data_IF_626809844531
#
_entry.id   IF_626809844531
#
_cell.length_a   1.000
_cell.length_b   1.000
_cell.length_c   1.000
_cell.angle_alpha   90.00
_cell.angle_beta   90.00
_cell.angle_gamma   90.00
#
_symmetry.space_group_name_H-M   'P 1'
#
loop_
_entity.id
_entity.type
_entity.pdbx_description
1 polymer ?
#
# COMPACT_ATOMS: atom_id res chain seq x y z
N UNK A 1 -11.39 4.65 -13.83
CA UNK A 1 -10.84 3.49 -13.56
C UNK A 1 -10.28 3.60 -12.16
N UNK A 2 -9.48 2.20 -11.88
CA UNK A 2 -9.01 1.82 -10.83
C UNK A 2 -7.39 2.25 -10.78
N UNK A 3 -6.55 2.36 -9.66
CA UNK A 3 -5.44 2.23 -10.21
C UNK A 3 -4.46 0.92 -9.33
N UNK A 4 -3.87 0.49 -10.10
CA UNK A 4 -3.43 -1.14 -10.26
C UNK A 4 -3.81 -2.09 -9.90
N UNK A 5 -4.75 -2.40 -8.90
CA UNK A 5 -5.73 -3.38 -9.14
C UNK A 5 -7.07 -2.71 -9.32
N UNK A 6 -8.15 -4.07 -10.30
CA UNK A 6 -9.47 -3.85 -10.12
C UNK A 6 -9.95 -4.84 -10.28
N UNK A 7 -11.45 -5.34 -10.77
CA UNK A 7 -12.09 -6.74 -11.07
C UNK A 7 -11.51 -7.53 -11.78
N UNK A 8 -10.58 -7.31 -12.71
CA UNK A 8 -9.89 -8.42 -13.67
C UNK A 8 -8.42 -8.37 -13.05
N UNK A 9 -8.06 -8.14 -12.34
CA UNK A 9 -7.19 -8.61 -11.82
C UNK A 9 -7.27 -10.07 -11.11
N UNK A 10 -6.09 -10.85 -11.54
CA UNK A 10 -6.39 -12.25 -11.05
C UNK A 10 -5.06 -12.41 -9.99
N UNK A 11 -5.50 -13.40 -8.81
CA UNK A 11 -4.32 -12.69 -7.57
C UNK A 11 -4.09 -14.27 -7.46
N UNK A 12 -3.06 -14.71 -7.50
CA UNK A 12 -1.96 -15.45 -6.11
C UNK A 12 -1.75 -14.98 -4.84
N UNK A 13 -2.00 -15.90 -4.46
CA UNK A 13 -1.53 -16.31 -2.18
C UNK A 13 -0.05 -17.19 -1.97
N UNK A 14 1.43 -16.13 -2.06
CA UNK A 14 2.09 -16.58 -1.68
C UNK A 14 2.32 -17.12 -0.29
N UNK A 15 2.56 -18.02 0.24
CA UNK A 15 2.43 -18.50 1.68
C UNK A 15 0.49 -18.72 1.86
N UNK A 16 0.31 -19.52 0.97
CA UNK A 16 -1.26 -19.90 0.56
C UNK A 16 -1.63 -20.15 1.65
N UNK A 17 -1.06 -21.73 2.43
CA UNK A 17 -1.73 -22.86 3.19
C UNK A 17 -1.06 -22.25 4.73
N UNK A 18 -0.29 -21.42 5.10
CA UNK A 18 0.09 -20.75 6.35
C UNK A 18 -1.09 -20.13 6.80
N UNK A 19 -1.13 -20.04 7.90
CA UNK A 19 -2.35 -19.25 9.53
C UNK A 19 -3.01 -17.84 8.39
N UNK A 20 -1.80 -17.37 8.13
CA UNK A 20 -2.04 -15.44 7.60
C UNK A 20 -2.62 -15.74 6.26
N UNK A 21 -2.09 -16.45 5.50
CA UNK A 21 -1.97 -16.38 4.02
C UNK A 21 -3.95 -17.63 4.20
N UNK A 22 -3.80 -17.90 4.49
CA UNK A 22 -5.31 -18.52 4.79
C UNK A 22 -6.14 -18.00 5.09
N UNK A 23 -6.59 -17.33 5.93
CA UNK A 23 -6.79 -16.19 6.74
C UNK A 23 -7.32 -14.84 5.61
N UNK A 24 -6.37 -14.25 5.18
CA UNK A 24 -6.23 -13.21 4.55
C UNK A 24 -7.13 -13.37 3.20
N UNK A 25 -6.27 -15.03 2.52
CA UNK A 25 -7.39 -15.49 1.12
C UNK A 25 -8.66 -15.49 1.15
N UNK A 26 -9.03 -15.92 2.36
CA UNK A 26 -10.82 -16.22 2.62
C UNK A 26 -11.28 -14.38 2.52
N UNK A 27 -10.19 -14.13 3.32
CA UNK A 27 -11.31 -12.80 3.30
C UNK A 27 -11.10 -11.83 2.05
N UNK A 28 -9.99 -12.39 0.93
CA UNK A 28 -10.38 -11.38 -0.02
C UNK A 28 -11.19 -12.27 -1.08
N UNK A 29 -11.29 -13.68 -0.96
CA UNK A 29 -12.44 -14.10 -1.69
C UNK A 29 -13.95 -13.71 -1.33
N UNK A 30 -14.01 -13.51 -0.21
CA UNK A 30 -15.31 -12.98 0.45
C UNK A 30 -15.56 -11.57 -0.15
N UNK A 31 -14.33 -10.96 0.15
CA UNK A 31 -15.07 -9.78 -0.46
C UNK A 31 -15.05 -9.05 -2.17
N UNK A 32 -15.06 -10.27 -2.59
CA UNK A 32 -15.51 -10.57 -4.37
C UNK A 32 -13.76 -10.65 -5.20
N UNK A 33 -12.66 -10.75 -4.56
CA UNK A 33 -11.21 -10.42 -5.10
C UNK A 33 -11.11 -11.74 -6.18
N UNK A 34 -10.75 -11.72 -7.07
CA UNK A 34 -10.75 -12.97 -7.78
C UNK A 34 -9.05 -13.48 -7.43
N UNK A 35 -9.10 -14.66 -6.39
CA UNK A 35 -8.41 -15.17 -6.28
C UNK A 35 -8.17 -16.36 -6.99
N UNK A 36 -7.05 -16.62 -8.08
CA UNK A 36 -7.00 -17.77 -8.71
C UNK A 36 -6.13 -18.85 -8.28
N UNK A 37 -5.46 -18.74 -7.23
CA UNK A 37 -4.07 -19.91 -6.79
C UNK A 37 -3.78 -19.27 -5.94
N UNK A 38 -3.12 -19.85 -5.54
CA UNK A 38 -1.51 -19.62 -4.30
C UNK A 38 -0.33 -20.93 -4.29
N UNK A 39 0.22 -20.33 -4.06
CA UNK A 39 1.93 -20.60 -3.95
C UNK A 39 2.31 -21.13 -2.36
N UNK A 40 2.76 -22.35 -2.65
CA UNK A 40 3.16 -22.94 -1.04
C UNK A 40 4.15 -24.25 -1.75
N UNK A 41 5.40 -23.75 -1.76
CA UNK A 41 6.58 -24.51 -1.99
C UNK A 41 6.05 -26.27 -1.40
N UNK A 42 6.23 -27.25 -2.20
CA UNK A 42 6.11 -29.09 -1.57
C UNK A 42 4.57 -29.01 -1.37
N UNK A 43 3.56 -28.12 -1.75
CA UNK A 43 2.40 -28.66 -1.47
C UNK A 43 1.43 -28.86 -2.69
N UNK A 44 2.26 -28.18 -3.83
CA UNK A 44 1.64 -28.42 -5.55
C UNK A 44 0.40 -30.00 -5.60
N UNK A 45 -0.07 -29.35 -6.55
CA UNK A 45 -1.24 -30.65 -6.41
C UNK A 45 -2.67 -30.65 -5.59
N UNK A 46 -2.42 -29.98 -4.17
CA UNK A 46 -3.34 -29.74 -3.30
C UNK A 46 -4.26 -28.71 -4.11
N UNK A 47 -5.46 -28.95 -3.52
CA UNK A 47 -6.68 -27.64 -3.26
C UNK A 47 -6.87 -27.17 -1.94
N UNK A 48 -6.98 -25.78 -1.49
CA UNK A 48 -7.10 -24.75 -0.65
C UNK A 48 -8.19 -23.74 -0.73
N UNK A 49 -8.78 -23.76 -0.08
CA UNK A 49 -10.39 -22.54 -0.42
C UNK A 49 -10.33 -22.93 -1.71
N UNK A 50 -10.71 -24.08 -1.81
CA UNK A 50 -11.30 -24.40 -3.72
C UNK A 50 -10.31 -24.11 -4.07
N UNK A 51 -9.16 -23.43 -4.64
CA UNK A 51 -8.57 -22.72 -5.27
C UNK A 51 -7.22 -23.87 -5.31
N UNK A 52 -6.60 -23.97 -6.47
CA UNK A 52 -5.14 -24.79 -6.62
C UNK A 52 -4.03 -23.97 -6.08
N UNK A 53 -3.17 -24.97 -5.34
CA UNK A 53 -1.91 -24.53 -4.61
C UNK A 53 -0.90 -25.25 -5.77
N UNK A 54 -0.33 -24.36 -5.92
CA UNK A 54 1.34 -24.41 -6.63
C UNK A 54 2.31 -24.80 -6.49
N UNK A 55 3.51 -24.97 -6.72
CA UNK A 55 4.98 -24.87 -5.62
C UNK A 55 5.62 -23.82 -5.72
N UNK A 56 5.29 -23.18 -7.76
CA UNK A 56 5.96 -22.34 -7.99
C UNK A 56 4.96 -20.51 -8.45
N UNK A 57 5.46 -20.01 -8.30
CA UNK A 57 4.62 -18.57 -9.21
C UNK A 57 4.65 -18.60 -10.50
N UNK A 58 5.62 -19.00 -11.37
CA UNK A 58 5.79 -19.38 -12.63
C UNK A 58 4.80 -20.61 -12.95
N UNK A 59 4.99 -21.67 -12.18
CA UNK A 59 3.57 -22.96 -12.22
C UNK A 59 2.05 -21.88 -12.29
N UNK A 60 2.05 -20.79 -11.29
CA UNK A 60 0.67 -20.69 -10.84
C UNK A 60 0.60 -19.55 -12.02
N UNK A 61 1.43 -18.60 -12.32
CA UNK A 61 0.95 -17.86 -13.96
C UNK A 61 0.51 -18.39 -14.95
N UNK A 62 1.75 -19.27 -15.26
CA UNK A 62 1.35 -20.48 -16.30
C UNK A 62 -0.57 -21.42 -16.70
N UNK A 63 -0.24 -21.55 -15.14
CA UNK A 63 -1.89 -22.31 -15.18
C UNK A 63 -3.04 -21.12 -15.59
N UNK A 64 -3.24 -19.68 -14.77
CA UNK A 64 -3.80 -19.80 -14.27
C UNK A 64 -4.21 -17.60 -14.85
N UNK A 65 -2.77 -17.44 -15.77
CA UNK A 65 -2.99 -16.20 -15.89
C UNK A 65 -3.06 -14.80 -14.88
N UNK A 66 -2.51 -15.31 -13.69
CA UNK A 66 -2.20 -14.40 -12.62
C UNK A 66 -1.42 -13.56 -13.17
N UNK A 67 -1.56 -11.96 -12.53
CA UNK A 67 -1.15 -10.67 -12.82
C UNK A 67 -0.83 -9.76 -11.38
N UNK A 68 -1.33 -10.58 -10.35
CA UNK A 68 -1.17 -9.67 -8.85
C UNK A 68 -0.55 -11.23 -7.75
N UNK A 69 0.39 -10.55 -7.13
CA UNK A 69 0.54 -11.90 -6.26
C UNK A 69 0.38 -10.61 -4.55
N UNK A 70 0.23 -12.01 -3.48
CA UNK A 70 -0.15 -11.17 -1.98
C UNK A 70 0.91 -11.96 -1.36
N UNK A 71 1.56 -11.64 -0.80
CA UNK A 71 2.78 -12.29 0.06
C UNK A 71 2.80 -11.90 1.38
N UNK A 72 2.42 -13.26 1.81
CA UNK A 72 2.26 -13.69 3.71
C UNK A 72 3.47 -14.69 3.58
N UNK A 73 4.74 -15.02 3.61
CA UNK A 73 5.53 -15.85 3.71
C UNK A 73 6.95 -14.84 5.00
N UNK A 74 7.51 -15.65 5.89
CA UNK A 74 8.13 -15.33 6.79
C UNK A 74 9.28 -14.38 6.11
N UNK A 75 9.23 -13.52 7.24
CA UNK A 75 10.59 -12.42 6.72
C UNK A 75 11.65 -12.92 5.95
N UNK A 76 12.40 -14.35 6.09
CA UNK A 76 13.91 -14.83 5.63
C UNK A 76 13.71 -15.49 4.49
N UNK A 77 12.04 -15.57 4.01
CA UNK A 77 11.70 -15.75 2.54
C UNK A 77 10.63 -14.79 1.72
N UNK A 78 11.07 -13.60 2.22
CA UNK A 78 9.77 -12.62 1.82
C UNK A 78 10.64 -11.78 0.14
N UNK A 79 11.93 -11.44 0.32
CA UNK A 79 12.43 -11.21 -0.76
C UNK A 79 13.13 -11.87 -1.78
N UNK A 80 13.21 -13.44 -1.72
CA UNK A 80 13.05 -14.34 -2.87
C UNK A 80 11.64 -14.40 -3.13
N UNK A 81 10.66 -14.27 -2.25
CA UNK A 81 9.31 -14.14 -3.21
C UNK A 81 9.20 -13.00 -3.85
N UNK A 82 9.25 -12.08 -3.46
CA UNK A 82 9.03 -10.88 -4.39
C UNK A 82 9.96 -10.56 -5.92
N UNK A 83 10.95 -11.56 -5.56
CA UNK A 83 11.77 -11.22 -6.71
C UNK A 83 11.03 -12.51 -8.11
N UNK A 84 11.22 -13.74 -6.76
CA UNK A 84 10.35 -14.67 -8.12
C UNK A 84 9.11 -14.29 -8.47
N UNK A 85 8.07 -13.04 -8.20
CA UNK A 85 6.95 -13.11 -8.41
C UNK A 85 7.51 -12.24 -9.58
N UNK A 86 8.13 -11.21 -9.45
CA UNK A 86 9.05 -9.89 -10.69
C UNK A 86 8.85 -11.18 -11.70
N UNK A 87 10.21 -11.79 -11.86
CA UNK A 87 10.82 -12.90 -12.82
C UNK A 87 9.49 -13.74 -13.78
N UNK A 88 8.82 -14.25 -12.82
CA UNK A 88 7.60 -14.95 -13.29
C UNK A 88 6.38 -13.56 -14.04
N UNK A 89 6.38 -12.71 -14.22
CA UNK A 89 5.96 -11.52 -14.78
C UNK A 89 4.69 -10.86 -14.05
N UNK A 90 4.41 -11.14 -12.93
CA UNK A 90 3.58 -10.53 -11.92
C UNK A 90 3.65 -9.15 -12.56
N UNK A 91 2.55 -8.05 -12.33
CA UNK A 91 2.56 -6.94 -12.46
C UNK A 91 2.80 -6.25 -11.10
N UNK A 92 1.99 -6.50 -10.29
CA UNK A 92 1.45 -5.82 -9.06
C UNK A 92 2.03 -7.10 -7.95
N UNK A 93 2.98 -6.68 -7.32
CA UNK A 93 3.33 -7.52 -5.69
C UNK A 93 3.16 -6.67 -5.04
N UNK A 94 2.70 -7.06 -3.71
CA UNK A 94 1.99 -7.20 -2.74
C UNK A 94 2.63 -7.73 -1.45
N UNK A 95 3.61 -7.17 -0.88
CA UNK A 95 4.13 -7.65 0.58
C UNK A 95 3.95 -6.94 2.09
N UNK A 96 3.18 -8.33 2.28
CA UNK A 96 2.58 -7.95 3.90
C UNK A 96 3.08 -8.25 4.95
N UNK A 97 4.09 -9.17 4.68
CA UNK A 97 5.64 -9.15 5.74
C UNK A 97 6.02 -8.08 5.98
N UNK A 98 6.26 -8.21 7.63
CA UNK A 98 7.34 -7.37 8.31
C UNK A 98 8.58 -7.84 8.78
N UNK A 99 9.74 -7.06 8.94
CA UNK A 99 10.86 -7.34 9.28
C UNK A 99 11.80 -8.10 8.38
N UNK A 100 11.28 -7.64 7.06
CA UNK A 100 13.02 -8.19 6.52
C UNK A 100 13.46 -8.02 6.11
N UNK A 101 15.19 -8.06 6.48
CA UNK A 101 16.18 -7.12 6.71
C UNK A 101 16.88 -6.34 5.61
N UNK A 102 17.11 -5.46 6.08
CA UNK A 102 17.13 -3.89 4.99
C UNK A 102 18.25 -4.28 3.83
N UNK A 103 19.29 -5.17 4.17
CA UNK A 103 20.18 -5.53 3.21
C UNK A 103 19.35 -6.17 1.78
N UNK A 104 18.17 -7.19 2.46
CA UNK A 104 17.88 -8.11 1.08
C UNK A 104 17.08 -7.30 0.31
N UNK A 105 15.96 -6.16 1.33
CA UNK A 105 15.44 -5.06 0.08
C UNK A 105 16.41 -4.03 -0.58
N UNK A 106 17.75 -4.08 -0.40
CA UNK A 106 18.38 -3.38 -1.42
C UNK A 106 18.14 -4.35 -2.52
N UNK A 107 19.15 -5.60 -2.16
CA UNK A 107 18.76 -6.35 -3.36
C UNK A 107 17.52 -6.51 -4.12
N UNK A 108 16.35 -6.50 -3.55
CA UNK A 108 14.92 -6.47 -4.27
C UNK A 108 14.68 -5.42 -5.12
N UNK A 109 15.36 -3.87 -4.52
CA UNK A 109 14.75 -2.76 -5.01
C UNK A 109 15.83 -2.80 -6.27
N UNK A 110 17.17 -3.30 -6.67
CA UNK A 110 17.76 -3.31 -7.29
C UNK A 110 17.73 -4.49 -8.71
N UNK A 111 17.22 -5.35 -8.21
CA UNK A 111 16.59 -6.20 -9.14
C UNK A 111 15.44 -6.07 -9.51
N UNK A 112 14.21 -5.29 -9.29
CA UNK A 112 13.29 -4.88 -9.87
C UNK A 112 13.42 -3.72 -10.83
N UNK A 113 14.60 -2.89 -10.85
CA UNK A 113 14.70 -1.99 -11.66
C UNK A 113 14.26 -1.99 -13.13
N UNK A 114 14.60 -3.07 -13.65
CA UNK A 114 14.24 -3.67 -15.20
C UNK A 114 13.41 -4.31 -15.24
N UNK A 115 12.34 -4.36 -14.06
CA UNK A 115 11.33 -5.72 -14.64
C UNK A 115 10.05 -4.64 -14.73
N UNK A 116 9.38 -5.28 -15.45
CA UNK A 116 8.07 -4.53 -15.74
C UNK A 116 6.77 -4.75 -14.68
N UNK A 117 7.02 -4.49 -13.20
CA UNK A 117 6.05 -4.45 -12.35
C UNK A 117 6.07 -3.51 -10.95
N UNK A 118 5.42 -3.93 -10.21
CA UNK A 118 5.39 -2.70 -9.43
C UNK A 118 5.28 -3.09 -7.95
N UNK A 119 6.09 -2.74 -6.77
CA UNK A 119 5.96 -3.37 -5.52
C UNK A 119 5.32 -2.60 -4.67
N UNK A 120 4.20 -2.95 -3.85
CA UNK A 120 3.53 -2.27 -2.49
C UNK A 120 4.24 -2.90 -1.10
N UNK A 121 4.77 -1.87 -0.54
CA UNK A 121 5.40 -2.40 0.40
C UNK A 121 6.80 -2.79 0.31
N UNK A 122 7.41 -3.83 1.39
CA UNK A 122 7.12 -4.27 2.30
C UNK A 122 6.04 -3.80 3.76
N UNK A 123 5.62 -4.92 4.75
CA UNK A 123 5.62 -4.03 5.77
C UNK A 123 4.45 -3.28 5.61
N UNK A 124 2.94 -3.29 4.88
CA UNK A 124 2.13 -3.12 4.49
C UNK A 124 0.82 -3.65 4.89
N UNK A 125 -0.24 -3.02 4.75
CA UNK A 125 -1.81 -3.48 4.64
C UNK A 125 -2.31 -3.53 3.72
N UNK A 126 -1.26 -3.43 2.12
CA UNK A 126 -2.01 -3.94 0.85
C UNK A 126 -2.47 -2.59 0.09
N UNK A 127 -3.39 -3.17 -1.14
CA UNK A 127 -4.60 -1.82 -1.38
C UNK A 127 -5.55 -2.43 -1.58
N UNK A 128 -6.70 -1.63 -1.83
CA UNK A 128 -8.15 -2.04 -2.01
C UNK A 128 -8.51 -0.67 -2.81
N UNK A 129 -9.02 -1.38 -4.06
CA UNK A 129 -10.17 -0.59 -4.66
C UNK A 129 -11.22 -1.13 -4.75
N UNK A 130 -12.12 -0.18 -4.33
CA UNK A 130 -13.63 -0.34 -3.48
C UNK A 130 -14.49 -0.81 -4.67
N UNK A 131 -15.01 -1.98 -3.97
CA UNK A 131 -16.00 -2.74 -4.88
C UNK A 131 -15.44 -3.39 -5.97
N UNK A 132 -14.27 -3.50 -6.39
CA UNK A 132 -13.44 -3.66 -7.56
C UNK A 132 -12.44 -5.37 -6.99
N UNK A 133 -11.10 -5.14 -5.83
CA UNK A 133 -10.70 -6.00 -5.84
C UNK A 133 -9.88 -5.39 -4.10
N UNK A 134 -9.93 -6.44 -3.50
CA UNK A 134 -8.88 -6.14 -1.90
C UNK A 134 -7.43 -6.69 -2.39
N UNK A 135 -6.28 -6.59 -1.86
CA UNK A 135 -5.19 -7.28 -2.32
C UNK A 135 -4.40 -6.89 -0.80
N UNK A 136 -4.34 -7.84 0.19
CA UNK A 136 -3.85 -7.32 1.41
C UNK A 136 -5.01 -7.56 2.89
N UNK A 137 -4.58 -6.61 3.72
CA UNK A 137 -5.47 -7.25 4.95
C UNK A 137 -6.21 -6.27 5.12
N UNK A 138 -6.35 -5.23 4.71
CA UNK A 138 -7.48 -4.19 4.96
C UNK A 138 -8.80 -4.37 5.37
N UNK A 139 -9.54 -4.29 6.27
CA UNK A 139 -10.50 -4.18 6.61
C UNK A 139 -11.80 -3.75 5.72
N UNK A 140 -12.42 -4.84 4.38
CA UNK A 140 -13.57 -3.94 3.49
C UNK A 140 -14.64 -3.71 3.62
N UNK A 141 -15.50 -3.76 4.64
CA UNK A 141 -16.68 -3.32 5.49
C UNK A 141 -16.39 -1.99 5.41
N UNK A 142 -15.41 -1.34 6.38
CA UNK A 142 -15.17 0.36 6.38
C UNK A 142 -15.09 0.80 5.34
N UNK A 143 -15.02 0.34 4.14
CA UNK A 143 -15.05 1.17 2.77
C UNK A 143 -16.39 1.30 2.04
N UNK A 144 -16.40 2.40 1.40
CA UNK A 144 -17.87 2.61 0.35
C UNK A 144 -17.18 3.16 -0.80
N UNK A 145 -17.51 3.11 -1.86
CA UNK A 145 -17.21 3.94 -2.97
C UNK A 145 -17.60 5.33 -3.32
N UNK A 146 -16.60 5.66 -3.79
CA UNK A 146 -16.42 7.39 -3.77
C UNK A 146 -15.46 7.78 -4.76
N UNK A 147 -14.98 9.00 -4.45
CA UNK A 147 -13.99 10.35 -4.82
C UNK A 147 -12.39 9.85 -4.10
N UNK A 148 -12.21 9.73 -3.11
CA UNK A 148 -11.11 10.20 -2.60
C UNK A 148 -9.83 9.02 -2.73
N UNK A 149 -8.96 9.39 -3.13
CA UNK A 149 -7.60 8.15 -3.00
C UNK A 149 -6.95 8.40 -1.80
N UNK A 150 -6.83 7.12 -1.06
CA UNK A 150 -5.50 7.57 0.40
C UNK A 150 -4.50 6.82 0.23
N UNK A 151 -3.24 7.27 0.57
CA UNK A 151 -2.16 6.62 0.64
C UNK A 151 -1.62 7.27 1.84
N UNK A 152 -0.82 5.75 2.53
CA UNK A 152 -0.26 5.80 3.72
C UNK A 152 0.74 5.17 3.68
N UNK A 153 1.32 5.36 5.15
CA UNK A 153 2.76 4.47 5.56
C UNK A 153 2.11 3.82 6.91
N UNK A 154 1.49 3.80 7.47
CA UNK A 154 0.51 3.94 8.57
C UNK A 154 -0.28 2.31 7.95
N UNK A 155 -0.75 1.66 8.66
CA UNK A 155 -1.98 0.32 8.41
C UNK A 155 -3.44 1.03 8.94
N UNK A 156 -3.00 1.17 10.51
CA UNK A 156 -3.95 2.06 11.29
C UNK A 156 -4.62 2.94 10.75
N UNK A 157 -3.41 3.95 10.58
CA UNK A 157 -4.06 5.66 10.02
C UNK A 157 -4.37 5.41 8.51
N UNK A 158 -4.47 4.03 7.67
CA UNK A 158 -5.03 4.75 6.44
C UNK A 158 -6.59 4.06 6.77
N UNK A 159 -6.85 3.05 8.11
CA UNK A 159 -8.17 2.39 8.05
C UNK A 159 -8.63 3.69 9.18
N UNK A 160 -8.41 4.26 9.50
CA UNK A 160 -9.01 5.94 10.32
C UNK A 160 -9.20 6.97 9.63
N UNK A 161 -8.25 6.98 8.17
CA UNK A 161 -8.68 7.67 7.43
C UNK A 161 -10.04 7.23 6.65
N UNK A 162 -10.19 6.00 6.35
CA UNK A 162 -11.01 5.60 5.27
C UNK A 162 -12.53 5.55 5.91
N UNK A 163 -12.17 5.32 7.48
CA UNK A 163 -13.56 5.25 7.62
C UNK A 163 -13.83 6.39 8.06
N UNK A 164 -13.69 7.81 8.45
CA UNK A 164 -13.60 9.32 8.34
C UNK A 164 -14.37 9.47 6.90
N UNK A 165 -13.58 9.29 5.43
CA UNK A 165 -13.92 9.63 4.58
C UNK A 165 -15.32 9.12 4.34
N UNK A 166 -15.72 7.75 4.58
CA UNK A 166 -16.83 7.27 4.64
C UNK A 166 -18.07 7.88 5.37
N UNK A 167 -18.30 8.02 6.32
CA UNK A 167 -18.76 8.86 7.26
C UNK A 167 -18.81 10.33 7.07
N UNK A 168 -17.75 10.75 6.24
CA UNK A 168 -18.28 12.14 5.18
C UNK A 168 -19.30 11.95 4.08
N UNK A 169 -19.65 11.11 3.99
CA UNK A 169 -20.13 10.16 2.63
C UNK A 169 -19.30 10.73 1.38
N UNK A 170 -18.42 11.11 1.48
CA UNK A 170 -17.46 10.51 0.39
C UNK A 170 -16.74 9.53 -0.06
N UNK A 171 -16.37 8.74 0.52
CA UNK A 171 -16.25 7.26 -0.11
C UNK A 171 -14.53 7.14 -0.80
N UNK A 172 -14.24 6.12 -0.76
CA UNK A 172 -12.79 6.17 -1.44
C UNK A 172 -13.24 5.46 -2.96
N UNK A 173 -11.99 5.54 -3.84
CA UNK A 173 -11.21 5.34 -4.87
C UNK A 173 -10.74 3.93 -4.86
N UNK A 174 -9.62 4.28 -4.24
CA UNK A 174 -8.43 3.56 -4.15
C UNK A 174 -7.66 3.75 -2.17
N UNK A 175 -7.54 2.68 -1.62
CA UNK A 175 -6.44 2.93 -0.58
C UNK A 175 -5.16 1.94 -0.77
N UNK A 176 -4.03 2.58 -0.82
CA UNK A 176 -2.80 2.04 -0.14
C UNK A 176 -2.33 1.99 0.68
N UNK A 177 -1.67 1.02 1.48
CA UNK A 177 -0.70 1.38 2.24
C UNK A 177 0.37 1.01 1.67
N UNK A 178 1.92 1.70 1.90
CA UNK A 178 3.06 1.91 1.14
C UNK A 178 4.36 1.30 2.00
N UNK A 179 3.38 1.26 3.78
CA UNK A 179 4.45 0.41 4.28
C UNK A 179 5.69 1.39 5.28
N UNK A 180 5.95 0.87 6.37
CA UNK A 180 6.38 1.38 7.06
C UNK A 180 7.96 1.38 6.98
N UNK A 181 8.66 0.56 6.34
CA UNK A 181 10.23 0.07 6.23
C UNK A 181 10.96 1.36 5.49
N UNK A 182 12.40 1.52 5.67
CA UNK A 182 13.29 2.73 5.14
C UNK A 182 13.58 2.12 3.56
N UNK A 183 13.38 1.01 2.95
CA UNK A 183 13.18 0.47 1.63
C UNK A 183 11.97 -0.47 1.29
N UNK A 184 11.12 0.48 0.61
CA UNK A 184 10.11 0.12 -0.12
C UNK A 184 9.81 0.24 -1.70
N UNK A 185 8.51 -0.30 -2.09
CA UNK A 185 8.62 -0.75 -3.35
C UNK A 185 8.17 0.48 -3.76
N UNK A 186 6.59 0.75 -3.61
CA UNK A 186 6.25 2.16 -3.99
C UNK A 186 6.07 3.27 -3.56
N UNK A 187 6.43 4.13 -3.58
CA UNK A 187 6.77 5.39 -2.66
C UNK A 187 5.06 6.78 -2.32
N UNK A 188 5.64 7.14 -1.92
CA UNK A 188 4.20 8.33 -1.16
C UNK A 188 3.91 9.23 -3.14
N UNK A 189 5.17 9.82 -3.48
CA UNK A 189 5.09 10.32 -4.36
C UNK A 189 4.69 9.39 -6.20
N UNK A 190 5.00 8.12 -6.16
CA UNK A 190 4.15 7.06 -7.06
C UNK A 190 2.80 6.99 -7.06
N UNK A 191 2.34 7.08 -5.50
CA UNK A 191 0.93 6.87 -5.38
C UNK A 191 0.04 8.10 -5.77
N UNK A 192 0.72 9.25 -5.48
CA UNK A 192 0.27 10.65 -5.44
C UNK A 192 0.18 10.59 -6.99
N UNK A 193 0.81 10.28 -8.17
CA UNK A 193 0.97 10.56 -9.61
C UNK A 193 0.16 9.64 -10.08
N UNK A 194 -0.24 8.68 -9.40
CA UNK A 194 -1.55 7.45 -9.76
C UNK A 194 -2.53 8.17 -9.80
N UNK A 195 -3.23 8.82 -8.20
CA UNK A 195 -4.62 9.31 -7.58
C UNK A 195 -4.45 10.33 -8.42
N UNK A 196 -3.82 11.65 -9.32
CA UNK A 196 -3.54 12.76 -10.02
C UNK A 196 -3.87 12.44 -11.31
N UNK A 197 -3.74 11.37 -11.87
CA UNK A 197 -4.07 11.12 -12.75
C UNK A 197 -5.21 10.12 -13.14
N UNK A 198 -5.88 9.40 -12.37
CA UNK A 198 -7.27 8.09 -11.93
C UNK A 198 -8.40 9.65 -12.22
N UNK A 199 -9.13 9.98 -13.29
CA UNK A 199 -10.29 10.66 -13.58
C UNK A 199 -11.58 10.41 -12.64
N UNK A 200 -11.62 9.37 -11.43
CA UNK A 200 -12.57 8.89 -10.47
C UNK A 200 -11.86 9.69 -9.06
N UNK A 201 -10.85 10.00 -8.75
CA UNK A 201 -9.92 10.26 -7.70
C UNK A 201 -10.24 12.10 -7.91
N UNK A 202 -11.19 12.72 -7.08
CA UNK A 202 -11.16 13.85 -7.26
C UNK A 202 -10.72 14.58 -5.55
N UNK A 203 -10.16 14.07 -4.93
CA UNK A 203 -8.73 14.24 -3.68
C UNK A 203 -8.40 13.48 -3.28
N UNK A 204 -7.18 13.87 -2.28
CA UNK A 204 -6.35 12.61 -1.86
C UNK A 204 -6.04 12.76 -0.58
N UNK A 205 -5.64 11.96 0.13
CA UNK A 205 -5.13 11.78 1.48
C UNK A 205 -4.26 11.25 1.30
N UNK A 206 -2.80 11.77 1.96
CA UNK A 206 -1.51 11.56 2.23
C UNK A 206 -1.10 11.81 3.60
N UNK A 207 -0.57 10.62 3.88
CA UNK A 207 -0.28 10.33 5.66
C UNK A 207 0.79 9.72 5.53
N UNK A 208 1.34 10.28 6.09
CA UNK A 208 2.75 10.12 6.13
C UNK A 208 3.55 10.15 7.92
N UNK A 209 4.95 9.63 8.07
CA UNK A 209 5.63 9.69 9.60
C UNK A 209 6.41 10.77 9.42
N UNK A 210 7.52 10.95 10.72
CA UNK A 210 8.80 10.95 10.82
C UNK A 210 10.01 10.00 10.06
N UNK A 211 10.86 10.77 9.76
CA UNK A 211 11.83 10.06 9.15
C UNK A 211 11.93 9.99 7.37
N UNK A 212 13.13 10.24 6.86
CA UNK A 212 13.07 9.97 5.28
C UNK A 212 12.18 11.10 4.39
N UNK A 213 12.38 11.26 3.41
CA UNK A 213 12.12 12.81 2.56
C UNK A 213 10.39 12.28 1.80
N UNK A 214 10.07 11.04 1.56
CA UNK A 214 9.00 11.01 0.94
C UNK A 214 7.74 11.72 1.12
N UNK A 215 7.41 12.28 1.75
CA UNK A 215 6.06 12.89 1.92
C UNK A 215 6.53 14.43 1.64
N UNK A 216 7.97 15.15 1.72
CA UNK A 216 8.16 16.39 0.91
C UNK A 216 8.84 16.18 -0.21
N UNK A 217 9.08 15.09 -0.83
CA UNK A 217 9.02 14.84 -2.26
C UNK A 217 8.01 14.75 -3.28
N UNK A 218 7.06 14.07 -2.75
CA UNK A 218 5.85 14.21 -3.11
C UNK A 218 5.16 15.67 -2.72
N UNK A 219 5.32 16.28 -1.82
CA UNK A 219 4.99 18.14 -1.28
C UNK A 219 5.76 19.12 -2.63
N UNK A 220 6.53 18.60 -2.81
CA UNK A 220 7.21 19.26 -3.90
C UNK A 220 6.76 19.20 -5.37
N UNK A 221 6.21 17.75 -5.78
CA UNK A 221 5.80 17.47 -6.81
C UNK A 221 4.33 17.89 -6.78
N UNK A 222 3.70 18.07 -5.59
CA UNK A 222 2.05 18.40 -5.82
C UNK A 222 1.94 20.00 -6.20
N UNK A 223 3.21 20.56 -5.46
CA UNK A 223 3.00 22.17 -6.01
C UNK A 223 3.19 22.35 -7.38
N UNK A 224 3.78 21.43 -8.20
CA UNK A 224 4.01 21.77 -9.61
C UNK A 224 3.23 21.49 -10.24
N UNK A 225 2.99 20.12 -10.07
CA UNK A 225 1.93 19.47 -10.90
C UNK A 225 0.31 18.77 -10.52
N UNK A 226 0.24 19.26 -9.41
CA UNK A 226 -0.77 18.80 -8.72
C UNK A 226 -2.09 19.61 -9.59
N UNK A 227 -2.99 18.34 -10.00
CA UNK A 227 -4.59 19.27 -9.94
C UNK A 227 -5.81 18.98 -9.41
N UNK A 228 -5.55 18.79 -8.16
CA UNK A 228 -6.29 17.64 -7.17
C UNK A 228 -5.88 18.54 -5.93
N UNK A 229 -7.30 18.68 -4.47
CA UNK A 229 -6.50 18.99 -3.99
C UNK A 229 -6.27 17.54 -2.53
N UNK A 230 -5.26 18.13 -2.09
CA UNK A 230 -4.54 17.10 -0.66
C UNK A 230 -4.64 17.60 0.31
N UNK A 231 -5.19 16.64 1.32
CA UNK A 231 -4.85 16.97 2.52
C UNK A 231 -4.10 16.10 2.97
N UNK A 232 -2.74 16.68 4.26
CA UNK A 232 -2.28 15.85 4.62
C UNK A 232 -1.80 15.73 6.15
N UNK A 233 -1.58 14.73 6.85
CA UNK A 233 -1.48 14.57 7.72
C UNK A 233 0.47 13.79 8.29
N UNK A 234 0.98 13.73 9.30
CA UNK A 234 2.82 13.56 9.42
C UNK A 234 2.64 12.61 10.91
N UNK A 235 2.65 11.60 11.58
CA UNK A 235 2.57 11.00 12.66
C UNK A 235 3.72 11.33 12.92
N UNK A 236 4.02 11.35 14.52
CA UNK A 236 4.85 11.20 15.46
C UNK A 236 5.78 12.61 15.87
N UNK A 237 4.02 14.01 15.81
CA UNK A 237 4.56 14.80 16.36
C UNK A 237 5.76 15.58 17.32
N UNK A 238 5.54 14.18 18.61
CA UNK A 238 5.67 14.37 20.05
C UNK A 238 7.36 13.37 19.72
N UNK A 239 7.86 12.56 18.84
CA UNK A 239 8.79 11.69 18.66
C UNK A 239 10.00 12.18 19.08
N UNK A 240 10.72 11.71 19.73
CA UNK A 240 12.28 11.86 20.30
C UNK A 240 12.91 12.01 19.17
N UNK A 241 14.02 12.69 19.12
CA UNK A 241 15.20 12.60 18.34
C UNK A 241 15.98 10.99 18.21
N UNK A 242 16.52 10.37 17.06
CA UNK A 242 17.38 9.63 17.30
C UNK A 242 16.55 8.23 18.01
N UNK A 243 15.28 8.10 18.10
CA UNK A 243 14.68 6.62 18.17
C UNK A 243 13.70 6.46 17.39
N UNK A 244 13.53 5.11 17.59
CA UNK A 244 12.76 4.36 16.17
C UNK A 244 11.63 4.58 16.94
N UNK A 245 10.10 4.45 16.09
CA UNK A 245 8.76 5.04 16.85
C UNK A 245 7.93 3.71 15.71
N UNK A 246 7.79 2.49 16.03
CA UNK A 246 7.18 1.95 15.79
C UNK A 246 7.70 1.37 14.45
N UNK A 247 7.25 1.71 13.12
CA UNK A 247 8.35 1.50 12.18
C UNK A 247 9.31 1.75 12.15
N UNK A 248 10.26 0.61 11.31
CA UNK A 248 11.63 0.97 11.06
C UNK A 248 12.45 1.72 10.26
N UNK A 249 11.23 2.53 9.71
CA UNK A 249 11.36 3.81 8.83
C UNK A 249 11.34 5.33 9.35
N UNK A 250 10.34 4.74 10.64
CA UNK A 250 10.00 5.91 11.44
C UNK A 250 11.12 6.88 12.66
N UNK A 251 12.10 6.96 12.12
CA UNK A 251 13.39 7.74 12.80
C UNK A 251 13.95 9.11 12.75
N UNK A 252 13.93 10.03 13.70
CA UNK A 252 14.42 11.50 13.08
C UNK A 252 15.84 11.46 13.68
N UNK A 253 16.71 11.05 12.10
CA UNK A 253 18.25 11.85 11.58
C UNK A 253 18.48 12.88 11.83
N UNK A 254 17.66 13.67 10.97
CA UNK A 254 18.07 15.22 11.13
C UNK A 254 17.00 16.24 11.28
N UNK A 255 16.65 17.63 10.86
CA UNK A 255 16.06 18.60 11.53
C UNK A 255 14.85 18.49 9.98
N UNK A 256 15.06 18.38 8.83
CA UNK A 256 14.40 17.84 7.75
C UNK A 256 13.35 16.76 7.88
N UNK A 257 13.82 15.51 8.19
CA UNK A 257 12.60 14.48 8.33
C UNK A 257 11.67 14.61 9.89
N UNK A 258 11.65 15.88 10.71
CA UNK A 258 10.84 15.59 12.00
C UNK A 258 8.99 15.79 11.11
N UNK A 259 8.28 15.49 12.33
CA UNK A 259 7.16 16.06 11.74
C UNK A 259 7.00 17.10 11.57
N UNK A 260 7.52 18.27 12.25
CA UNK A 260 6.97 19.46 12.50
C UNK A 260 7.60 20.14 10.60
N UNK A 261 9.03 20.17 10.20
CA UNK A 261 9.79 20.36 9.25
C UNK A 261 8.66 19.75 7.93
N UNK A 262 8.59 18.76 7.70
CA UNK A 262 7.37 18.11 6.92
C UNK A 262 6.06 18.55 6.37
N UNK A 263 5.28 18.60 7.85
CA UNK A 263 4.14 19.66 7.71
C UNK A 263 4.16 20.97 7.24
N UNK A 264 5.55 21.51 7.58
CA UNK A 264 5.67 22.70 7.53
C UNK A 264 5.74 23.25 5.98
N UNK A 265 6.54 22.48 5.20
CA UNK A 265 6.95 22.13 3.95
C UNK A 265 5.54 21.72 3.17
N UNK A 266 4.91 20.68 3.54
CA UNK A 266 3.87 20.55 2.80
C UNK A 266 2.47 21.60 2.57
N UNK A 267 2.22 22.65 3.87
CA UNK A 267 1.90 23.71 3.89
C UNK A 267 2.14 24.74 2.89
N UNK A 268 3.52 24.98 2.81
CA UNK A 268 4.09 25.54 1.67
C UNK A 268 4.24 25.34 0.14
N UNK A 269 3.85 23.94 0.08
CA UNK A 269 3.39 23.12 -1.06
C UNK A 269 1.50 23.48 -1.25
N UNK A 270 1.00 24.30 -0.78
CA UNK A 270 -0.75 24.08 -0.84
C UNK A 270 -0.76 23.09 -0.45
N UNK A 271 -0.90 22.03 0.28
CA UNK A 271 -1.53 20.74 0.72
C UNK A 271 -1.96 21.44 1.99
N UNK A 272 -3.26 20.83 2.53
CA UNK A 272 -4.21 21.35 3.23
C UNK A 272 -3.76 20.23 4.60
N UNK A 273 -3.09 20.13 6.15
CA UNK A 273 -2.04 19.93 7.03
C UNK A 273 -2.96 19.79 8.15
N UNK A 274 -3.47 18.85 8.47
CA UNK A 274 -4.34 18.82 9.88
C UNK A 274 -2.93 18.12 11.09
N UNK A 275 -3.46 18.66 12.35
CA UNK A 275 -2.36 18.49 13.38
C UNK A 275 -3.46 17.40 14.15
N UNK A 276 -4.44 17.13 13.89
CA UNK A 276 -4.48 15.60 13.99
C UNK A 276 -5.27 14.44 13.00
N UNK A 277 -4.68 13.16 13.57
CA UNK A 277 -5.40 12.34 12.33
C UNK A 277 -7.20 12.21 12.46
N UNK A 278 -7.84 12.35 13.49
CA UNK A 278 -8.82 12.51 13.51
C UNK A 278 -9.82 13.91 12.51
N UNK A 279 -8.81 14.47 12.17
CA UNK A 279 -9.48 16.02 10.97
C UNK A 279 -9.40 15.75 9.29
N UNK A 280 -9.08 14.59 9.26
CA UNK A 280 -8.56 14.06 7.70
C UNK A 280 -9.83 14.01 7.31
N UNK A 281 -11.00 13.36 7.06
CA UNK A 281 -12.74 13.58 6.55
C UNK A 281 -12.88 14.77 6.66
N UNK A 282 -12.88 15.21 7.85
CA UNK A 282 -13.69 16.82 7.32
C UNK A 282 -12.74 17.61 7.02
N UNK A 283 -11.38 17.54 6.86
CA UNK A 283 -10.84 18.45 5.91
C UNK A 283 -10.90 18.22 4.45
N UNK A 284 -10.86 16.99 4.15
CA UNK A 284 -11.29 16.73 2.76
C UNK A 284 -12.53 16.46 2.48
N UNK A 285 -13.68 16.48 3.14
CA UNK A 285 -14.98 17.13 2.45
C UNK A 285 -15.16 18.60 2.70
N UNK A 286 -14.01 19.49 3.13
CA UNK A 286 -14.52 21.22 3.04
C UNK A 286 -13.50 21.28 1.74
N UNK A 287 -12.48 20.50 1.56
CA UNK A 287 -12.03 21.08 0.22
C UNK A 287 -12.89 20.06 -1.24
N UNK A 288 -13.87 19.47 -0.75
CA UNK A 288 -14.52 18.81 -1.75
C UNK A 288 -16.01 19.31 -2.29
N UNK A 289 -16.29 20.01 -1.36
CA UNK A 289 -16.88 21.08 -1.18
C UNK A 289 -17.01 22.44 -2.59
#
# INVERSE_FOLDING_TARGET
>A
MSILVNKDSKVIVQGFTGSEGTFHAGQMIEYGTNVVGGVTPGKGGQTHLNKPVFNTVEEAVKKTGANVSCIFVPPAFAADSIMEAAESGIKVIVCITEGIPTQDMVKVKEFLKDKDCRLIGPNCPGILTVGEAKVGIMPGFIFQKGCVGIVSRSGTLTYEAVDQVTKAGLGQTTAIGIGGDPIIGTTTLDAVKLFMADPETKGIIMIGEIGGSMETEAAYWIKENGTKPVVGFIAGQTAPKGRRMGHAGAIIGGKADTAAAKMQIMRECGIKVVESPADLGKAMAELLK
#
